data_IF_031351647765
#
_entry.id   IF_031351647765
#
_cell.length_a   1.000
_cell.length_b   1.000
_cell.length_c   1.000
_cell.angle_alpha   90.00
_cell.angle_beta   90.00
_cell.angle_gamma   90.00
#
_symmetry.space_group_name_H-M   'P 1'
#
loop_
_entity.id
_entity.type
_entity.pdbx_description
1 polymer ?
#
# COMPACT_ATOMS: atom_id res chain seq x y z
N UNK A 1 18.36 -11.36 19.02
CA UNK A 1 17.12 -11.11 19.02
C UNK A 1 16.66 -11.89 17.57
N UNK A 2 16.06 -12.79 17.35
CA UNK A 2 15.44 -13.24 16.30
C UNK A 2 14.31 -12.68 15.98
N UNK A 3 14.07 -12.00 15.02
CA UNK A 3 12.93 -11.59 14.29
C UNK A 3 12.72 -12.28 12.82
N UNK A 4 11.20 -12.82 13.10
CA UNK A 4 10.63 -13.31 11.89
C UNK A 4 9.41 -12.23 11.26
N UNK A 5 9.93 -11.45 9.92
CA UNK A 5 9.50 -10.47 9.18
C UNK A 5 8.65 -11.53 8.33
N UNK A 6 7.07 -10.84 8.47
CA UNK A 6 6.33 -11.43 7.44
C UNK A 6 5.95 -11.08 6.49
N UNK A 7 5.62 -10.88 5.29
CA UNK A 7 4.98 -10.84 4.07
C UNK A 7 4.48 -11.43 3.21
N UNK A 8 3.86 -10.96 2.66
CA UNK A 8 2.37 -11.58 1.63
C UNK A 8 1.92 -10.92 0.79
N UNK A 9 1.93 -9.94 0.28
CA UNK A 9 1.36 -9.32 -0.91
C UNK A 9 2.45 -8.16 -1.23
N UNK A 10 2.19 -7.59 -2.20
CA UNK A 10 3.03 -6.42 -2.98
C UNK A 10 2.96 -5.15 -2.35
N UNK A 11 1.88 -4.88 -1.36
CA UNK A 11 2.39 -3.88 -0.51
C UNK A 11 2.82 -3.73 0.56
N UNK A 12 2.95 -5.19 1.40
CA UNK A 12 4.35 -5.19 2.10
C UNK A 12 5.99 -5.25 2.01
N UNK A 13 6.14 -5.44 0.76
CA UNK A 13 7.58 -5.48 0.17
C UNK A 13 8.33 -3.67 0.46
N UNK A 14 7.31 -3.01 -0.28
CA UNK A 14 7.69 -1.75 -0.05
C UNK A 14 8.03 -0.91 1.20
N UNK A 15 6.96 -1.70 2.37
CA UNK A 15 7.22 -1.72 4.01
C UNK A 15 7.87 -2.44 4.43
N UNK A 16 8.44 -3.10 4.37
CA UNK A 16 9.62 -4.09 5.26
C UNK A 16 11.03 -3.75 4.94
N UNK A 17 10.86 -3.49 3.66
CA UNK A 17 12.15 -3.52 2.72
C UNK A 17 13.42 -2.30 3.84
N UNK A 18 12.43 -1.17 3.88
CA UNK A 18 13.55 -0.08 5.12
C UNK A 18 14.17 -0.84 6.22
N UNK A 19 13.25 -1.84 7.09
CA UNK A 19 12.97 -2.01 8.37
C UNK A 19 14.14 -3.42 7.65
N UNK A 20 13.94 -4.30 7.07
CA UNK A 20 15.48 -5.18 6.68
C UNK A 20 16.53 -4.81 6.88
N UNK A 21 16.80 -3.54 5.98
CA UNK A 21 17.80 -2.92 5.64
C UNK A 21 18.50 -2.28 7.41
N UNK A 22 17.55 -1.78 7.67
CA UNK A 22 18.03 -1.02 9.17
C UNK A 22 18.04 -2.36 10.51
N UNK A 23 17.59 -3.18 10.36
CA UNK A 23 17.99 -4.32 10.60
C UNK A 23 19.15 -4.70 10.61
N UNK A 24 19.59 -5.24 9.26
CA UNK A 24 21.08 -5.39 8.91
C UNK A 24 22.18 -4.69 9.59
N UNK A 25 21.88 -3.39 9.96
CA UNK A 25 23.04 -2.61 10.62
C UNK A 25 23.85 -3.11 11.99
N UNK A 26 22.72 -4.39 12.82
CA UNK A 26 22.61 -4.47 13.99
C UNK A 26 23.11 -6.05 14.17
N UNK A 27 24.60 -6.53 14.40
CA UNK A 27 24.42 -7.63 14.40
C UNK A 27 24.02 -8.73 15.61
N UNK A 28 23.00 -7.92 16.71
CA UNK A 28 22.32 -8.53 17.52
C UNK A 28 20.81 -8.95 16.97
N UNK A 29 20.86 -8.49 15.78
CA UNK A 29 19.74 -9.06 15.18
C UNK A 29 19.84 -9.96 14.38
N UNK A 30 19.23 -10.88 14.15
CA UNK A 30 18.58 -11.99 13.63
C UNK A 30 17.21 -12.24 12.54
N UNK A 31 17.58 -11.40 11.82
CA UNK A 31 16.40 -11.45 10.51
C UNK A 31 15.86 -12.43 9.69
N UNK A 32 14.87 -12.44 9.98
CA UNK A 32 14.36 -14.26 8.78
C UNK A 32 13.24 -13.56 7.82
N UNK A 33 12.95 -13.58 6.69
CA UNK A 33 11.60 -13.64 6.04
C UNK A 33 11.08 -14.42 5.60
N UNK A 34 9.84 -14.56 5.89
CA UNK A 34 8.70 -15.63 5.58
C UNK A 34 7.88 -14.95 4.98
N UNK A 35 8.18 -15.23 2.99
CA UNK A 35 7.16 -15.24 2.17
C UNK A 35 5.40 -15.97 2.46
N UNK A 36 4.48 -15.69 2.75
CA UNK A 36 3.58 -16.38 2.87
C UNK A 36 2.81 -17.16 1.28
N UNK A 37 3.25 -16.20 0.48
CA UNK A 37 2.58 -17.03 -0.95
C UNK A 37 1.37 -16.20 -0.89
N UNK A 38 0.53 -15.27 -0.25
CA UNK A 38 -0.75 -15.09 -0.47
C UNK A 38 -1.36 -14.49 -1.83
N UNK A 39 -0.19 -13.73 -2.67
CA UNK A 39 -0.53 -13.29 -4.08
C UNK A 39 0.70 -14.17 -4.85
N UNK A 40 0.20 -14.87 -5.65
CA UNK A 40 0.99 -15.75 -6.15
C UNK A 40 1.24 -15.46 -7.25
N UNK A 41 2.04 -14.13 -7.64
CA UNK A 41 2.88 -14.26 -9.07
C UNK A 41 3.97 -13.85 -8.72
N UNK A 42 4.97 -14.68 -9.01
CA UNK A 42 6.16 -15.33 -8.65
C UNK A 42 7.12 -14.51 -9.59
N UNK A 43 6.58 -13.69 -10.44
CA UNK A 43 7.50 -13.03 -11.10
C UNK A 43 7.39 -11.50 -11.07
N UNK A 44 6.25 -11.22 -10.90
CA UNK A 44 6.10 -9.56 -10.24
C UNK A 44 6.49 -9.37 -8.77
N UNK A 45 6.75 -10.73 -8.29
CA UNK A 45 7.27 -10.71 -6.71
C UNK A 45 8.81 -10.16 -6.84
N UNK A 46 8.98 -11.30 -7.61
CA UNK A 46 10.82 -10.82 -7.68
C UNK A 46 10.96 -9.91 -8.29
N UNK A 47 10.17 -9.22 -9.04
CA UNK A 47 10.90 -7.54 -9.70
C UNK A 47 10.79 -6.87 -8.29
N UNK A 48 9.87 -7.19 -7.78
CA UNK A 48 9.81 -5.88 -6.54
C UNK A 48 11.11 -6.43 -5.64
N UNK A 49 11.62 -7.79 -5.43
CA UNK A 49 12.80 -7.82 -4.44
C UNK A 49 13.43 -7.24 -4.78
N UNK A 50 14.38 -7.44 -6.38
CA UNK A 50 15.27 -6.76 -7.09
C UNK A 50 14.92 -4.83 -7.12
N UNK A 51 13.80 -4.60 -7.42
CA UNK A 51 13.62 -3.25 -7.49
C UNK A 51 14.02 -2.35 -6.00
N UNK A 52 13.66 -3.10 -4.84
CA UNK A 52 13.81 -2.72 -3.69
C UNK A 52 15.03 -2.90 -3.20
N UNK A 53 15.85 -3.81 -3.84
CA UNK A 53 17.28 -4.50 -3.04
C UNK A 53 16.60 -5.74 -1.89
N UNK A 54 15.63 -6.04 -1.86
CA UNK A 54 14.84 -6.90 -0.74
C UNK A 54 16.15 -8.19 -1.20
N UNK A 55 16.19 -9.07 -0.34
CA UNK A 55 17.09 -10.53 0.18
C UNK A 55 16.07 -11.00 -0.23
N UNK A 56 15.89 -12.28 -0.79
CA UNK A 56 15.12 -13.27 -1.05
C UNK A 56 14.87 -13.45 0.35
N UNK A 57 13.42 -13.82 0.38
CA UNK A 57 12.76 -14.80 1.20
C UNK A 57 13.62 -15.90 1.94
N UNK A 58 13.83 -16.33 3.22
CA UNK A 58 14.31 -17.26 3.77
C UNK A 58 13.44 -18.82 3.75
N UNK A 59 12.49 -18.39 3.61
CA UNK A 59 10.82 -19.35 3.82
C UNK A 59 9.98 -18.50 2.99
N UNK A 60 9.32 -19.87 2.41
CA UNK A 60 8.49 -20.08 1.46
C UNK A 60 7.51 -20.82 1.75
N UNK A 61 6.23 -19.96 1.91
CA UNK A 61 4.71 -20.57 2.68
C UNK A 61 3.85 -21.58 1.44
N UNK A 62 4.35 -20.76 -0.24
CA UNK A 62 3.57 -21.34 -0.79
C UNK A 62 1.81 -21.19 -0.82
N UNK A 63 1.11 -20.21 -0.20
CA UNK A 63 -0.82 -20.71 0.03
C UNK A 63 -1.44 -20.28 -0.99
N UNK A 64 -1.09 -19.50 -1.86
CA UNK A 64 -1.34 -19.26 -2.98
C UNK A 64 -2.95 -18.32 -2.84
N UNK A 65 -3.52 -18.36 -4.17
CA UNK A 65 -4.56 -17.69 -4.08
C UNK A 65 -6.12 -18.15 -3.68
N UNK A 66 -6.99 -18.00 -2.45
CA UNK A 66 -8.69 -18.51 -2.08
C UNK A 66 -8.98 -17.46 -1.28
N UNK A 67 -10.29 -18.30 -0.87
CA UNK A 67 -11.20 -17.36 0.16
C UNK A 67 -10.43 -16.93 0.84
N UNK A 68 -10.58 -15.70 1.79
CA UNK A 68 -10.32 -15.21 2.90
C UNK A 68 -10.14 -15.90 4.06
N UNK A 69 -11.07 -16.96 3.99
CA UNK A 69 -11.06 -18.11 5.34
C UNK A 69 -10.23 -19.12 4.82
N UNK A 70 -10.41 -19.64 3.72
CA UNK A 70 -9.57 -20.59 3.16
C UNK A 70 -7.80 -20.64 3.55
N UNK A 71 -7.57 -19.11 3.03
CA UNK A 71 -6.09 -18.36 2.49
C UNK A 71 -5.27 -18.11 4.31
N UNK A 72 -6.51 -17.74 5.02
CA UNK A 72 -6.06 -16.90 6.25
C UNK A 72 -5.99 -18.77 7.35
N UNK A 73 -6.46 -19.48 7.81
CA UNK A 73 -6.31 -20.52 7.72
C UNK A 73 -5.03 -21.70 7.12
N UNK A 74 -5.10 -21.69 5.94
CA UNK A 74 -3.89 -22.15 5.45
C UNK A 74 -2.67 -21.13 5.72
N UNK A 75 -2.32 -20.19 5.63
CA UNK A 75 -1.19 -19.30 6.66
C UNK A 75 -1.23 -19.81 8.20
N UNK A 76 -1.77 -19.59 8.53
CA UNK A 76 -2.10 -19.98 9.98
C UNK A 76 -0.99 -21.58 10.50
N UNK A 77 -1.89 -22.33 9.78
CA UNK A 77 -1.19 -24.05 10.13
C UNK A 77 0.44 -23.76 9.21
N UNK A 78 0.54 -23.15 8.00
CA UNK A 78 1.92 -22.86 7.31
C UNK A 78 2.73 -22.37 8.31
N UNK A 79 2.45 -21.53 8.91
CA UNK A 79 3.48 -20.40 9.60
C UNK A 79 3.67 -20.86 11.53
N UNK A 80 3.00 -21.59 11.39
CA UNK A 80 3.09 -22.75 13.12
C UNK A 80 4.22 -23.59 13.07
N UNK A 81 4.19 -24.18 11.78
CA UNK A 81 5.34 -24.85 11.96
C UNK A 81 6.81 -24.31 11.71
N UNK A 82 6.82 -23.09 11.35
CA UNK A 82 7.72 -22.24 11.08
C UNK A 82 8.07 -21.77 12.32
N UNK A 83 7.40 -20.92 12.93
CA UNK A 83 7.19 -20.85 14.80
C UNK A 83 8.28 -21.54 15.35
N UNK A 84 7.53 -22.84 15.66
CA UNK A 84 8.04 -23.97 16.41
C UNK A 84 9.38 -24.23 16.33
N UNK A 85 9.46 -24.41 15.23
CA UNK A 85 11.23 -24.60 14.50
C UNK A 85 12.37 -23.76 14.82
N UNK A 86 11.89 -22.09 14.51
CA UNK A 86 12.72 -21.26 14.22
C UNK A 86 12.73 -20.17 15.79
N UNK A 87 11.47 -20.90 16.79
CA UNK A 87 11.65 -20.33 18.20
C UNK A 87 11.91 -18.80 17.84
N UNK A 88 11.46 -17.84 17.39
CA UNK A 88 11.78 -16.27 17.59
C UNK A 88 11.50 -15.61 18.83
N UNK A 89 12.25 -14.50 18.88
CA UNK A 89 11.64 -13.59 20.16
C UNK A 89 11.10 -12.40 19.91
N UNK A 90 10.53 -12.23 18.57
CA UNK A 90 9.64 -11.22 17.72
C UNK A 90 9.11 -11.92 16.70
N UNK A 91 7.70 -11.55 16.19
CA UNK A 91 7.13 -11.54 15.06
C UNK A 91 6.98 -10.11 14.56
N UNK A 92 7.41 -9.93 13.52
CA UNK A 92 7.08 -8.52 13.16
C UNK A 92 6.00 -8.10 11.62
N UNK A 93 5.09 -7.99 11.79
CA UNK A 93 3.68 -7.87 10.19
C UNK A 93 3.41 -6.95 10.47
N UNK A 94 3.05 -6.21 8.62
CA UNK A 94 2.92 -4.51 8.24
C UNK A 94 1.61 -4.96 7.94
N UNK A 95 0.90 -3.66 7.64
CA UNK A 95 -0.16 -3.40 6.90
C UNK A 95 -1.47 -4.47 7.89
N UNK A 96 -2.08 -4.72 6.96
CA UNK A 96 -3.63 -5.37 6.79
C UNK A 96 -4.02 -6.44 6.21
N UNK A 97 -3.57 -7.38 5.63
CA UNK A 97 -3.49 -8.44 4.65
C UNK A 97 -3.86 -9.80 5.76
N UNK A 98 -4.42 -10.69 5.03
CA UNK A 98 -4.87 -11.88 6.04
C UNK A 98 -3.37 -12.58 6.39
N UNK A 99 -2.32 -12.53 5.83
CA UNK A 99 -1.11 -13.00 6.45
C UNK A 99 -0.75 -12.23 7.41
N UNK A 100 -1.04 -10.88 7.37
CA UNK A 100 -0.55 -9.73 9.26
C UNK A 100 -1.11 -10.32 10.18
N UNK A 101 -3.16 -10.76 9.92
CA UNK A 101 -3.70 -11.11 11.41
C UNK A 101 -3.81 -13.02 11.60
N UNK A 102 -3.28 -13.58 10.16
CA UNK A 102 -2.86 -15.24 10.14
C UNK A 102 -1.89 -15.32 10.88
N UNK A 103 -0.53 -14.52 10.78
CA UNK A 103 0.78 -14.93 11.77
C UNK A 103 0.80 -13.80 13.20
N UNK A 104 -0.02 -12.83 12.96
CA UNK A 104 -0.05 -12.16 14.83
C UNK A 104 -0.92 -13.68 15.37
N UNK A 105 -1.74 -13.92 14.90
CA UNK A 105 -2.81 -15.06 15.94
C UNK A 105 -2.26 -16.00 16.24
N UNK A 106 -1.69 -16.70 15.45
CA UNK A 106 -0.48 -18.25 15.78
C UNK A 106 0.77 -17.76 16.75
N UNK A 107 1.67 -16.49 16.37
CA UNK A 107 2.17 -15.93 17.12
C UNK A 107 1.92 -15.45 19.10
N UNK A 108 0.87 -14.68 18.99
CA UNK A 108 0.04 -14.78 20.57
C UNK A 108 -0.32 -16.10 20.73
N UNK A 109 -1.02 -16.83 20.46
CA UNK A 109 -1.02 -18.56 20.62
C UNK A 109 0.33 -19.49 21.44
N UNK A 110 1.64 -18.93 20.37
CA UNK A 110 2.72 -19.95 20.97
C UNK A 110 3.59 -19.00 22.05
N UNK A 111 2.70 -17.78 22.78
CA UNK A 111 3.49 -16.96 23.33
C UNK A 111 4.88 -15.74 22.84
N UNK A 112 5.14 -15.70 21.80
CA UNK A 112 5.74 -14.72 20.75
C UNK A 112 5.27 -13.35 20.75
N UNK A 113 6.13 -12.40 21.22
CA UNK A 113 5.77 -11.20 21.26
C UNK A 113 5.21 -10.86 19.32
N UNK A 114 4.08 -9.53 19.86
CA UNK A 114 3.84 -9.42 18.23
C UNK A 114 4.07 -7.96 18.02
N UNK A 115 4.86 -7.21 16.99
CA UNK A 115 5.02 -6.06 16.61
C UNK A 115 4.65 -5.36 15.31
N UNK A 116 3.35 -4.52 15.27
CA UNK A 116 2.02 -4.41 13.92
C UNK A 116 2.88 -3.00 13.39
N UNK A 117 3.66 -3.14 12.30
CA UNK A 117 3.84 -2.01 11.77
C UNK A 117 2.58 -1.16 10.93
N UNK A 118 2.49 0.01 11.16
CA UNK A 118 1.08 0.80 10.16
C UNK A 118 0.37 0.21 10.68
N UNK A 119 0.00 0.05 12.33
CA UNK A 119 -1.26 0.13 13.54
C UNK A 119 -1.82 1.11 13.89
N UNK A 120 -3.21 1.48 13.99
CA UNK A 120 -4.14 2.09 14.31
C UNK A 120 -4.85 2.90 13.28
N UNK A 121 -4.66 2.30 12.15
CA UNK A 121 -5.54 3.00 11.40
C UNK A 121 -7.07 1.92 11.19
N UNK A 122 -8.07 3.35 10.43
CA UNK A 122 -9.03 2.66 10.66
C UNK A 122 -9.99 3.47 9.39
N UNK A 123 -10.95 2.90 8.28
CA UNK A 123 -11.49 3.22 7.65
C UNK A 123 -13.11 3.39 8.10
N UNK A 124 -13.44 2.22 8.99
CA UNK A 124 -14.48 2.63 9.80
C UNK A 124 -15.61 1.71 8.75
N UNK A 125 -15.37 0.92 8.00
CA UNK A 125 -15.82 0.07 6.74
C UNK A 125 -15.71 -1.27 7.03
N UNK A 126 -16.57 -1.59 8.28
CA UNK A 126 -16.30 -3.14 8.71
C UNK A 126 -16.64 -4.38 7.80
N UNK A 127 -17.28 -4.09 5.95
CA UNK A 127 -17.59 -4.08 5.45
C UNK A 127 -16.27 -4.92 4.37
N UNK A 128 -15.12 -4.15 4.68
CA UNK A 128 -13.65 -4.05 4.11
C UNK A 128 -12.87 -5.32 5.26
N UNK A 129 -12.39 -6.56 3.80
CA UNK A 129 -11.85 -7.53 4.99
C UNK A 129 -10.66 -7.19 5.80
N UNK A 130 -9.47 -5.86 5.37
CA UNK A 130 -8.33 -5.33 5.93
C UNK A 130 -9.19 -4.44 6.94
N UNK A 131 -9.89 -4.16 6.86
CA UNK A 131 -10.59 -3.20 8.49
C UNK A 131 -10.61 -4.32 9.58
N UNK A 132 -11.01 -5.45 9.14
CA UNK A 132 -11.82 -6.72 10.46
C UNK A 132 -10.13 -7.11 11.17
N UNK A 133 -9.00 -7.34 9.86
CA UNK A 133 -7.77 -7.64 10.03
C UNK A 133 -6.70 -6.90 10.97
N UNK A 134 -7.17 -5.49 10.77
CA UNK A 134 -6.00 -4.46 11.41
C UNK A 134 -6.82 -4.25 12.52
N UNK A 135 -7.88 -4.05 13.40
CA UNK A 135 -8.55 -3.67 14.18
C UNK A 135 -7.86 -5.31 14.96
N UNK A 136 -8.24 -6.36 14.67
CA UNK A 136 -7.76 -7.67 15.56
C UNK A 136 -6.40 -8.19 15.62
N UNK A 137 -5.66 -7.58 14.72
CA UNK A 137 -4.22 -7.62 14.82
C UNK A 137 -3.61 -6.41 15.72
N UNK A 138 -4.14 -5.17 15.34
CA UNK A 138 -3.66 -4.47 16.66
C UNK A 138 -4.55 -4.82 18.66
N UNK A 139 -5.58 -5.42 18.70
CA UNK A 139 -6.06 -5.80 19.68
C UNK A 139 -4.93 -6.91 20.45
N UNK A 140 -4.34 -7.39 19.42
CA UNK A 140 -3.59 -8.78 20.14
C UNK A 140 -1.86 -8.56 19.57
N UNK A 141 -1.54 -7.69 19.17
CA UNK A 141 -0.03 -7.25 19.39
C UNK A 141 0.60 -6.47 20.54
N UNK A 142 1.47 -6.51 20.97
CA UNK A 142 2.29 -5.91 21.93
C UNK A 142 3.41 -5.05 21.66
N UNK A 143 3.44 -4.24 20.43
CA UNK A 143 4.37 -3.32 19.94
C UNK A 143 3.34 -2.56 18.72
N UNK A 144 3.05 -1.58 18.79
CA UNK A 144 2.12 -1.06 17.75
C UNK A 144 2.84 0.35 17.36
N UNK A 145 3.39 0.15 15.51
CA UNK A 145 3.68 1.11 15.19
C UNK A 145 2.89 2.23 14.46
N UNK A 146 2.61 3.12 15.30
CA UNK A 146 1.37 3.90 14.35
C UNK A 146 2.36 5.34 13.54
N UNK A 147 1.25 5.46 12.10
CA UNK A 147 1.91 6.00 10.76
C UNK A 147 1.80 7.53 11.14
N UNK A 148 0.50 8.13 11.76
CA UNK A 148 -0.25 9.34 12.09
C UNK A 148 -1.10 9.43 13.20
N UNK A 149 -1.53 10.54 13.67
CA UNK A 149 -1.67 10.76 14.87
C UNK A 149 -3.32 10.47 15.33
N UNK A 150 -3.99 10.44 13.77
CA UNK A 150 -5.22 9.81 13.75
C UNK A 150 -5.58 8.29 14.51
N UNK A 151 -3.92 7.47 14.09
CA UNK A 151 -4.31 5.89 14.23
C UNK A 151 -3.55 5.83 16.08
N UNK A 152 -3.18 7.18 16.84
CA UNK A 152 -3.11 7.08 17.99
C UNK A 152 -4.29 6.89 18.57
N UNK A 153 -5.05 8.08 17.93
CA UNK A 153 -6.42 8.42 18.50
C UNK A 153 -7.87 7.08 18.64
N UNK A 154 -7.17 6.37 17.34
CA UNK A 154 -8.26 5.48 16.89
C UNK A 154 -7.83 4.12 18.25
N UNK A 155 -6.69 3.80 18.23
CA UNK A 155 -5.92 2.87 19.96
C UNK A 155 -6.28 3.18 20.45
N UNK A 156 -6.44 4.57 21.39
CA UNK A 156 -6.92 4.84 22.26
C UNK A 156 -8.14 4.83 23.04
N UNK A 157 -8.98 4.66 21.54
CA UNK A 157 -10.23 4.60 21.83
C UNK A 157 -10.86 3.30 22.05
N UNK A 158 -10.00 2.57 21.57
CA UNK A 158 -10.64 1.05 21.60
C UNK A 158 -9.80 0.09 22.57
N UNK A 159 -9.33 1.36 23.98
CA UNK A 159 -8.29 1.04 24.98
C UNK A 159 -7.09 0.11 24.85
N UNK A 160 -6.90 0.67 23.91
CA UNK A 160 -5.38 -0.03 24.03
C UNK A 160 -4.24 0.80 24.60
N UNK A 161 -3.65 0.50 25.64
CA UNK A 161 -2.46 0.81 26.64
C UNK A 161 -1.49 1.27 26.01
N UNK A 162 -1.69 2.82 26.55
CA UNK A 162 -0.59 4.07 25.96
C UNK A 162 0.83 3.20 25.61
N UNK A 163 1.45 2.71 26.57
CA UNK A 163 2.71 2.00 26.74
C UNK A 163 3.32 1.03 25.65
N UNK A 164 1.85 0.18 24.76
CA UNK A 164 2.26 -0.12 23.53
C UNK A 164 2.55 0.48 22.28
N UNK A 165 1.80 1.71 22.07
CA UNK A 165 1.87 2.69 21.15
C UNK A 165 3.36 3.48 20.69
N UNK A 166 3.86 3.37 19.73
CA UNK A 166 4.53 4.23 19.58
C UNK A 166 4.53 5.36 17.78
N UNK A 167 4.44 6.05 18.35
CA UNK A 167 4.14 7.22 16.86
C UNK A 167 5.42 7.27 16.55
N UNK A 168 5.71 6.60 15.34
CA UNK A 168 6.95 6.21 14.28
C UNK A 168 7.25 7.08 13.16
N UNK A 169 5.55 7.27 12.54
CA UNK A 169 5.63 7.67 10.86
C UNK A 169 5.56 6.37 9.88
N UNK A 170 6.04 6.68 8.44
CA UNK A 170 5.51 5.38 7.87
C UNK A 170 6.75 5.29 7.18
N UNK A 171 7.05 3.82 7.10
CA UNK A 171 8.02 3.20 6.23
C UNK A 171 7.75 2.85 4.89
N UNK A 172 6.70 3.67 3.97
CA UNK A 172 6.49 3.36 2.81
C UNK A 172 6.82 4.68 2.01
N UNK A 173 6.91 5.48 3.17
CA UNK A 173 7.50 6.84 2.97
C UNK A 173 9.58 6.79 3.00
N UNK A 174 9.66 5.78 3.90
CA UNK A 174 11.40 5.55 3.83
C UNK A 174 11.69 5.39 2.70
N UNK A 175 11.19 3.94 2.07
CA UNK A 175 11.22 3.81 0.65
C UNK A 175 11.14 4.32 -0.17
N UNK A 176 10.38 5.34 -0.52
CA UNK A 176 9.66 6.38 -1.37
C UNK A 176 10.90 7.13 -1.96
N UNK A 177 11.24 7.81 -0.39
CA UNK A 177 12.55 8.90 -0.45
C UNK A 177 13.86 7.84 -0.96
N UNK A 178 13.92 7.10 -0.36
CA UNK A 178 15.35 6.18 -1.31
C UNK A 178 15.32 6.17 -2.39
N UNK A 179 14.65 5.82 -2.89
CA UNK A 179 14.25 5.55 -3.94
C UNK A 179 13.80 6.65 -5.45
N UNK A 180 13.15 7.94 -4.85
CA UNK A 180 12.53 8.87 -5.74
C UNK A 180 13.68 9.70 -6.82
N UNK A 181 15.22 9.77 -6.46
CA UNK A 181 15.71 9.74 -7.46
C UNK A 181 16.23 8.74 -8.33
N UNK A 182 16.17 7.55 -7.95
CA UNK A 182 16.57 6.62 -9.12
C UNK A 182 15.41 6.39 -9.97
N UNK A 183 13.80 6.45 -9.40
CA UNK A 183 12.61 6.72 -10.19
C UNK A 183 12.65 7.46 -11.52
N UNK A 184 13.18 9.00 -10.86
CA UNK A 184 13.42 10.05 -11.75
C UNK A 184 13.93 9.81 -13.06
N UNK A 185 15.26 8.52 -13.23
CA UNK A 185 15.99 7.96 -13.63
C UNK A 185 15.38 6.77 -14.82
N UNK A 186 14.13 6.45 -14.65
CA UNK A 186 14.14 5.11 -14.65
C UNK A 186 13.35 5.37 -16.55
N UNK A 187 13.79 6.39 -16.94
CA UNK A 187 13.27 6.52 -18.09
C UNK A 187 11.73 6.72 -18.71
N UNK A 188 10.89 6.10 -18.27
CA UNK A 188 9.28 5.61 -18.39
C UNK A 188 8.60 7.09 -19.39
N UNK A 189 8.65 7.64 -18.76
CA UNK A 189 8.38 8.82 -19.44
C UNK A 189 8.97 9.62 -21.00
N UNK A 190 10.25 8.75 -21.28
CA UNK A 190 10.71 8.86 -22.58
C UNK A 190 9.59 7.83 -23.04
N UNK A 191 10.02 6.81 -22.92
CA UNK A 191 9.73 5.40 -23.10
C UNK A 191 8.22 5.71 -23.58
N UNK A 192 7.27 6.16 -23.10
CA UNK A 192 5.72 6.55 -23.30
C UNK A 192 5.35 7.71 -23.75
N UNK A 193 6.75 8.46 -24.52
CA UNK A 193 6.62 9.91 -24.89
C UNK A 193 5.28 10.98 -24.28
N UNK A 194 5.38 10.90 -22.88
CA UNK A 194 4.42 11.69 -22.14
C UNK A 194 6.25 13.16 -21.62
N UNK A 195 5.25 14.13 -21.12
CA UNK A 195 5.74 15.29 -20.75
C UNK A 195 5.45 15.30 -19.12
N UNK A 196 6.44 16.21 -18.61
CA UNK A 196 6.35 16.26 -17.09
C UNK A 196 5.23 17.27 -16.93
N UNK A 197 4.27 17.12 -16.00
CA UNK A 197 2.82 17.62 -15.21
C UNK A 197 2.19 17.37 -16.73
N UNK A 198 2.18 16.84 -17.65
CA UNK A 198 0.67 16.96 -19.07
C UNK A 198 0.38 15.92 -18.55
N UNK A 199 0.09 14.81 -17.80
CA UNK A 199 -0.39 13.84 -18.43
C UNK A 199 -1.44 13.43 -16.85
N UNK A 200 -2.26 12.52 -16.77
CA UNK A 200 -2.91 12.21 -15.13
C UNK A 200 -2.72 10.49 -15.41
N UNK A 201 -2.11 9.83 -13.91
CA UNK A 201 -1.88 8.72 -13.66
C UNK A 201 -3.37 8.03 -13.19
N UNK A 202 -3.41 6.89 -13.51
CA UNK A 202 -4.47 6.79 -13.47
C UNK A 202 -5.17 5.14 -12.15
N UNK A 203 -4.74 4.62 -11.04
CA UNK A 203 -5.12 3.53 -10.93
C UNK A 203 -6.28 2.67 -10.37
N UNK A 204 -6.62 1.41 -10.81
CA UNK A 204 -7.66 0.73 -10.11
C UNK A 204 -7.66 -0.11 -10.21
N UNK A 205 -8.25 -0.93 -8.82
CA UNK A 205 -7.90 -2.70 -8.47
C UNK A 205 -8.80 -2.98 -7.39
N UNK A 206 -9.92 -1.88 -6.15
CA UNK A 206 -10.50 -2.13 -5.54
C UNK A 206 -11.77 -2.98 -5.94
N UNK A 207 -11.87 -3.96 -5.14
CA UNK A 207 -13.53 -4.68 -5.89
C UNK A 207 -14.57 -3.66 -6.18
N UNK A 208 -14.62 -3.30 -5.11
CA UNK A 208 -15.75 -2.09 -4.84
C UNK A 208 -16.10 -1.29 -6.37
N UNK A 209 -15.05 -0.68 -6.92
CA UNK A 209 -14.88 0.11 -8.21
C UNK A 209 -14.71 -0.88 -9.49
N UNK A 210 -14.00 -2.45 -9.01
CA UNK A 210 -13.73 -2.83 -10.48
C UNK A 210 -15.13 -3.96 -10.71
N UNK A 211 -15.42 -4.66 -9.53
CA UNK A 211 -16.03 -5.59 -9.79
C UNK A 211 -17.79 -5.46 -9.98
N UNK A 212 -17.94 -4.23 -9.84
CA UNK A 212 -19.73 -3.78 -10.33
C UNK A 212 -19.40 -3.46 -11.71
N UNK A 213 -20.33 -4.00 -12.64
CA UNK A 213 -20.00 -2.80 -14.20
C UNK A 213 -20.79 -1.85 -14.47
N UNK A 214 -21.70 -1.17 -13.05
CA UNK A 214 -21.90 0.18 -13.17
C UNK A 214 -21.16 1.36 -12.69
N UNK A 215 -20.07 0.52 -11.49
CA UNK A 215 -19.58 1.58 -11.12
C UNK A 215 -18.26 1.43 -11.70
N UNK A 216 -17.59 0.90 -12.65
CA UNK A 216 -16.80 0.87 -13.49
C UNK A 216 -16.83 1.62 -14.42
N UNK A 217 -18.12 1.12 -14.88
CA UNK A 217 -18.77 2.31 -16.42
C UNK A 217 -19.14 3.46 -15.97
N UNK A 218 -19.06 3.98 -14.45
CA UNK A 218 -19.33 5.28 -13.92
C UNK A 218 -17.90 6.01 -14.10
N UNK A 219 -16.96 5.20 -13.60
CA UNK A 219 -15.48 5.96 -13.31
C UNK A 219 -14.76 5.76 -15.09
N UNK A 220 -14.96 5.00 -15.79
CA UNK A 220 -14.66 5.31 -16.98
C UNK A 220 -15.10 5.97 -18.05
N UNK A 221 -16.40 6.29 -17.97
CA UNK A 221 -17.02 7.54 -18.59
C UNK A 221 -16.57 9.09 -17.91
N UNK A 222 -16.08 8.65 -16.71
CA UNK A 222 -15.69 9.88 -16.30
C UNK A 222 -14.14 10.21 -16.63
N UNK A 223 -12.94 9.44 -17.32
CA UNK A 223 -12.22 9.10 -17.90
C UNK A 223 -12.47 9.22 -19.54
N UNK A 224 -13.37 8.99 -19.95
CA UNK A 224 -13.87 9.38 -21.26
C UNK A 224 -14.08 10.88 -21.68
N UNK A 225 -14.57 11.23 -20.99
CA UNK A 225 -14.49 13.32 -20.41
C UNK A 225 -13.00 13.81 -20.36
N UNK A 226 -11.81 13.07 -19.37
CA UNK A 226 -11.30 13.32 -19.09
C UNK A 226 -9.62 13.54 -20.30
N UNK A 227 -9.77 12.22 -20.72
CA UNK A 227 -8.19 11.93 -21.61
C UNK A 227 -8.79 13.16 -23.13
N UNK A 228 -9.69 14.04 -23.07
CA UNK A 228 -9.88 14.79 -23.78
C UNK A 228 -9.23 15.93 -24.09
N UNK A 229 -9.03 16.50 -22.83
CA UNK A 229 -8.35 17.49 -22.21
C UNK A 229 -6.68 17.79 -21.91
N UNK A 230 -6.46 16.11 -21.24
CA UNK A 230 -5.50 15.46 -20.85
C UNK A 230 -5.22 14.24 -21.16
N UNK A 231 -3.88 13.49 -21.58
CA UNK A 231 -3.63 12.43 -21.45
C UNK A 231 -3.82 11.55 -20.04
N UNK A 232 -4.86 10.31 -20.33
CA UNK A 232 -4.82 9.28 -19.29
C UNK A 232 -3.61 7.97 -19.54
N UNK A 233 -2.82 7.83 -18.38
CA UNK A 233 -1.58 7.02 -18.17
C UNK A 233 -2.29 6.27 -17.40
N UNK A 234 -2.90 4.80 -17.42
CA UNK A 234 -3.40 3.57 -16.91
C UNK A 234 -2.50 2.48 -16.77
N UNK A 235 -1.87 1.92 -15.74
CA UNK A 235 -1.11 0.69 -15.64
C UNK A 235 -1.94 0.04 -15.35
N UNK A 236 -2.72 -1.23 -16.02
CA UNK A 236 -4.09 -1.24 -15.69
C UNK A 236 -3.52 -2.64 -14.45
N UNK A 237 -4.31 -2.82 -13.41
CA UNK A 237 -4.09 -3.80 -12.80
C UNK A 237 -4.82 -5.38 -13.38
N UNK A 238 -4.30 -6.61 -13.20
CA UNK A 238 -5.07 -7.58 -13.66
C UNK A 238 -6.39 -8.06 -13.67
N UNK A 239 -7.03 -7.93 -12.55
CA UNK A 239 -8.08 -7.89 -12.06
C UNK A 239 -9.35 -7.04 -13.12
N UNK A 240 -8.43 -5.44 -12.82
CA UNK A 240 -9.48 -4.78 -13.80
C UNK A 240 -9.75 -4.74 -15.57
N UNK A 241 -8.00 -5.28 -15.92
CA UNK A 241 -8.21 -5.67 -16.94
C UNK A 241 -8.68 -7.05 -17.83
N UNK A 242 -9.43 -8.14 -16.50
CA UNK A 242 -10.15 -9.09 -16.48
C UNK A 242 -11.67 -8.42 -16.71
N UNK A 243 -11.86 -7.51 -15.61
CA UNK A 243 -12.90 -7.15 -15.67
C UNK A 243 -14.08 -6.36 -16.55
N UNK A 244 -13.01 -5.58 -17.41
CA UNK A 244 -12.99 -4.88 -18.45
C UNK A 244 -13.67 -5.88 -19.57
N UNK A 245 -12.94 -6.75 -19.98
CA UNK A 245 -13.17 -8.04 -20.39
C UNK A 245 -14.50 -8.83 -20.83
N UNK A 246 -14.60 -9.14 -19.32
CA UNK A 246 -16.03 -9.57 -18.93
C UNK A 246 -17.17 -9.22 -19.42
N UNK A 247 -17.08 -7.67 -19.11
CA UNK A 247 -18.11 -6.53 -18.95
C UNK A 247 -18.24 -5.73 -20.60
N UNK A 248 -17.85 -6.61 -21.20
CA UNK A 248 -17.36 -5.55 -22.77
C UNK A 248 -17.03 -4.39 -23.11
N UNK A 249 -16.44 -4.03 -22.22
CA UNK A 249 -15.95 -2.53 -22.40
C UNK A 249 -14.48 -1.75 -23.05
N UNK A 250 -14.00 -3.34 -23.92
CA UNK A 250 -12.75 -2.70 -24.69
C UNK A 250 -13.03 -1.94 -25.73
N UNK A 251 -13.67 -2.53 -25.99
CA UNK A 251 -14.32 -1.64 -27.62
C UNK A 251 -14.34 -0.09 -27.80
N UNK A 252 -15.36 0.17 -26.48
CA UNK A 252 -15.27 1.65 -25.76
C UNK A 252 -14.29 1.98 -25.35
N UNK A 253 -13.65 1.49 -25.03
CA UNK A 253 -11.75 1.85 -24.10
C UNK A 253 -10.75 2.08 -25.28
N UNK A 254 -11.00 1.37 -26.45
CA UNK A 254 -9.92 1.63 -27.53
C UNK A 254 -10.39 3.20 -28.38
N UNK A 255 -11.80 3.23 -28.03
CA UNK A 255 -11.96 4.74 -28.93
C UNK A 255 -11.66 5.86 -28.10
N UNK A 256 -10.75 5.71 -27.31
CA UNK A 256 -10.33 6.85 -26.20
C UNK A 256 -9.40 7.00 -26.47
N UNK A 257 -8.56 8.00 -27.38
CA UNK A 257 -7.43 8.62 -27.79
C UNK A 257 -6.02 8.95 -26.55
N UNK A 258 -6.93 9.60 -25.78
CA UNK A 258 -5.95 10.23 -24.44
C UNK A 258 -5.79 9.20 -24.05
N UNK A 259 -6.30 8.02 -23.83
CA UNK A 259 -6.53 6.78 -22.45
C UNK A 259 -5.28 6.13 -23.23
N UNK A 260 -4.28 5.95 -22.59
CA UNK A 260 -3.32 4.92 -22.57
C UNK A 260 -3.10 3.97 -21.58
N UNK A 261 -3.63 2.54 -22.08
CA UNK A 261 -3.98 1.50 -21.08
C UNK A 261 -2.26 1.03 -21.41
N UNK A 262 -1.47 0.59 -20.34
CA UNK A 262 -0.06 -0.01 -20.14
C UNK A 262 -0.07 -1.15 -19.28
N UNK A 263 0.57 -2.03 -19.59
CA UNK A 263 1.21 -3.46 -18.69
C UNK A 263 1.25 -2.82 -17.03
N UNK A 264 1.08 -3.60 -16.29
CA UNK A 264 1.97 -3.28 -15.15
C UNK A 264 2.92 -2.89 -15.28
N UNK A 265 3.62 -1.86 -14.57
CA UNK A 265 4.72 -1.49 -14.21
C UNK A 265 5.69 -2.02 -13.36
N UNK A 266 7.41 -1.96 -13.28
CA UNK A 266 7.53 -1.45 -11.84
C UNK A 266 7.96 -0.88 -10.81
N UNK A 267 7.89 -0.87 -9.39
CA UNK A 267 7.73 0.16 -8.40
C UNK A 267 8.21 1.37 -8.59
N UNK A 268 9.63 1.25 -9.75
CA UNK A 268 10.29 2.56 -9.64
C UNK A 268 9.81 3.79 -10.70
N UNK A 269 9.49 2.93 -12.10
CA UNK A 269 8.90 3.20 -13.11
C UNK A 269 7.31 3.55 -12.39
N UNK A 270 6.45 3.41 -12.07
CA UNK A 270 5.39 3.54 -11.29
C UNK A 270 5.31 4.86 -10.37
N UNK A 271 6.68 4.91 -9.30
CA UNK A 271 7.35 5.98 -8.96
C UNK A 271 7.61 7.56 -9.78
N UNK A 272 8.57 6.91 -10.60
CA UNK A 272 9.14 7.58 -11.66
C UNK A 272 7.67 8.72 -12.54
N UNK A 273 6.45 7.43 -12.88
CA UNK A 273 5.28 8.48 -13.52
C UNK A 273 4.27 9.19 -12.79
N UNK A 274 3.98 8.68 -11.34
CA UNK A 274 3.55 9.27 -10.23
C UNK A 274 4.14 10.92 -9.92
N UNK A 275 5.22 11.03 -9.62
CA UNK A 275 6.31 12.41 -9.10
C UNK A 275 5.95 12.86 -10.19
N UNK A 276 6.00 13.15 -12.03
CA UNK A 276 6.17 13.66 -12.23
C UNK A 276 4.57 14.28 -13.53
N UNK A 277 3.27 13.27 -12.69
CA UNK A 277 2.21 13.30 -13.10
C UNK A 277 1.57 14.78 -12.45
N UNK A 278 0.67 15.58 -13.52
CA UNK A 278 -0.18 16.39 -12.94
C UNK A 278 -0.92 16.48 -11.79
N UNK A 279 -1.54 14.94 -11.68
CA UNK A 279 -2.55 14.78 -10.60
C UNK A 279 -2.61 13.34 -10.96
N UNK A 280 -2.94 12.78 -9.78
CA UNK A 280 -3.17 11.19 -9.41
C UNK A 280 -5.19 11.33 -9.32
N UNK A 281 -5.34 9.88 -10.49
CA UNK A 281 -6.47 9.32 -10.16
C UNK A 281 -6.75 8.04 -9.28
N UNK A 282 -6.90 8.18 -8.45
CA UNK A 282 -6.34 6.53 -7.79
C UNK A 282 -7.40 5.95 -6.25
N UNK A 283 -7.28 4.32 -6.15
CA UNK A 283 -8.44 4.04 -5.65
C UNK A 283 -7.43 2.83 -4.24
N UNK A 284 -6.30 3.09 -4.63
CA UNK A 284 -5.12 3.04 -3.68
C UNK A 284 -4.77 3.72 -2.33
N UNK A 285 -4.54 3.06 -0.95
CA UNK A 285 -4.42 3.46 0.45
C UNK A 285 -2.87 4.40 0.45
N UNK A 286 -1.96 3.26 -0.46
CA UNK A 286 -0.80 3.85 -0.69
C UNK A 286 -0.37 5.12 -1.18
N UNK A 287 -0.77 5.24 -2.84
CA UNK A 287 -0.66 6.28 -3.46
C UNK A 287 -1.04 7.06 -2.68
N UNK A 288 -1.90 7.52 -1.67
CA UNK A 288 -2.46 8.99 -1.29
C UNK A 288 -1.61 9.27 -0.14
N UNK A 289 -0.31 8.21 0.07
CA UNK A 289 0.67 8.72 1.20
C UNK A 289 1.60 8.96 0.18
N UNK A 290 1.73 8.51 -0.71
CA UNK A 290 3.43 8.48 -1.47
C UNK A 290 2.91 10.06 -2.42
N UNK A 291 1.60 10.60 -2.98
CA UNK A 291 1.18 11.97 -3.54
C UNK A 291 1.36 12.74 -2.68
N UNK A 292 1.10 12.70 -1.43
CA UNK A 292 0.82 13.65 0.12
C UNK A 292 2.74 13.82 -0.29
N UNK A 293 3.49 13.09 -0.16
CA UNK A 293 4.87 13.28 0.17
C UNK A 293 5.68 14.05 -1.12
N UNK A 294 5.37 13.43 -2.40
CA UNK A 294 5.41 14.04 -3.76
C UNK A 294 4.53 15.59 -4.13
N UNK A 295 4.02 16.49 -3.28
CA UNK A 295 3.27 17.03 -3.73
C UNK A 295 2.34 17.51 -4.92
N UNK A 296 2.04 15.85 -5.08
CA UNK A 296 1.43 15.85 -6.07
C UNK A 296 -0.15 15.50 -6.03
N UNK A 297 -1.18 16.67 -6.47
CA UNK A 297 -2.62 16.33 -6.28
C UNK A 297 -3.11 14.84 -6.69
N UNK A 298 -3.96 14.44 -5.50
CA UNK A 298 -4.41 13.21 -5.79
C UNK A 298 -6.17 13.20 -5.33
N UNK A 299 -6.91 12.22 -6.68
CA UNK A 299 -8.11 12.04 -6.51
C UNK A 299 -8.44 10.79 -6.08
N UNK A 300 -9.03 10.78 -4.89
CA UNK A 300 -9.14 9.12 -4.45
C UNK A 300 -10.88 8.96 -4.79
N UNK A 301 -11.02 7.92 -5.42
CA UNK A 301 -11.96 7.18 -6.09
C UNK A 301 -12.90 6.23 -5.35
N UNK A 302 -12.89 6.91 -4.04
CA UNK A 302 -13.25 6.11 -2.70
C UNK A 302 -14.26 6.94 -2.08
N UNK A 303 -15.15 6.58 -0.96
CA UNK A 303 -16.34 7.19 -0.22
C UNK A 303 -15.74 7.16 1.23
N UNK A 304 -14.56 6.83 1.51
CA UNK A 304 -13.93 6.82 2.55
C UNK A 304 -12.42 6.45 2.32
N UNK A 305 -11.49 6.85 3.49
CA UNK A 305 -9.96 6.74 3.51
C UNK A 305 -9.95 6.53 5.27
N UNK A 306 -8.83 5.38 5.15
CA UNK A 306 -8.31 5.15 6.27
C UNK A 306 -6.71 5.66 6.66
N UNK A 307 -6.55 6.77 5.93
CA UNK A 307 -6.08 8.06 5.82
C UNK A 307 -5.87 9.29 6.22
N UNK A 308 -6.75 9.94 7.07
CA UNK A 308 -7.00 11.00 7.38
C UNK A 308 -6.23 12.08 7.06
N UNK A 309 -4.94 12.03 7.76
CA UNK A 309 -4.18 12.39 7.85
C UNK A 309 -3.73 13.27 6.15
N UNK A 310 -3.92 12.24 4.59
CA UNK A 310 -3.57 12.50 3.35
C UNK A 310 -4.21 13.88 3.00
N UNK A 311 -5.78 13.77 3.61
CA UNK A 311 -6.89 14.75 3.32
C UNK A 311 -6.76 15.85 4.07
N UNK A 312 -6.48 16.23 5.12
CA UNK A 312 -6.38 17.16 6.36
C UNK A 312 -5.23 17.89 5.99
N UNK A 313 -4.26 17.50 5.79
CA UNK A 313 -2.78 17.67 6.01
C UNK A 313 -2.32 17.79 4.24
N UNK A 314 -2.33 16.75 3.91
CA UNK A 314 -1.95 16.04 2.49
C UNK A 314 -2.39 16.62 1.22
N UNK A 315 -2.17 16.46 0.19
CA UNK A 315 -2.69 16.71 -1.20
C UNK A 315 -4.05 16.13 -1.97
N UNK A 316 -4.47 14.70 -1.19
CA UNK A 316 -5.58 14.17 -1.46
C UNK A 316 -7.14 14.80 -1.11
N UNK A 317 -8.01 14.28 -2.04
CA UNK A 317 -9.48 14.65 -1.66
C UNK A 317 -10.10 13.61 -2.08
N UNK A 318 -11.06 12.71 -1.32
CA UNK A 318 -11.70 11.54 -1.22
C UNK A 318 -12.71 12.14 -1.66
N UNK A 319 -13.28 11.75 -3.31
CA UNK A 319 -14.15 12.44 -4.33
C UNK A 319 -15.31 11.51 -4.59
N UNK A 320 -15.40 10.09 -4.11
CA UNK A 320 -16.27 9.16 -4.34
C UNK A 320 -16.14 8.81 -5.71
N UNK A 321 -16.68 8.12 -6.40
CA UNK A 321 -16.74 7.00 -7.51
C UNK A 321 -18.21 7.93 -8.60
N UNK A 322 -18.85 9.28 -8.08
CA UNK A 322 -19.68 9.55 -8.96
C UNK A 322 -19.29 10.12 -10.13
N UNK A 323 -19.25 10.23 -11.17
CA UNK A 323 -18.78 10.51 -12.85
C UNK A 323 -18.77 12.03 -12.87
N UNK A 324 -19.97 12.28 -12.28
CA UNK A 324 -19.96 14.18 -12.41
C UNK A 324 -18.91 14.68 -11.38
N UNK A 325 -18.69 14.52 -10.11
CA UNK A 325 -17.57 14.49 -9.17
C UNK A 325 -16.48 14.34 -9.71
N UNK A 326 -16.24 13.38 -10.16
CA UNK A 326 -14.85 13.06 -11.26
C UNK A 326 -14.57 13.83 -11.78
N UNK A 327 -15.03 13.98 -12.78
CA UNK A 327 -14.95 15.16 -13.95
C UNK A 327 -15.05 16.41 -13.62
N UNK A 328 -15.60 17.29 -12.78
CA UNK A 328 -15.42 18.38 -11.96
C UNK A 328 -14.59 18.25 -11.38
N UNK A 329 -13.86 17.57 -10.37
CA UNK A 329 -12.60 17.71 -10.03
C UNK A 329 -11.44 17.78 -10.54
N UNK A 330 -11.80 16.65 -11.52
CA UNK A 330 -10.36 16.56 -12.23
C UNK A 330 -10.18 17.63 -13.37
N UNK A 331 -10.99 18.52 -14.02
CA UNK A 331 -11.02 19.61 -14.46
C UNK A 331 -10.61 21.18 -13.40
N UNK A 332 -10.43 21.29 -12.19
CA UNK A 332 -10.08 22.15 -11.74
C UNK A 332 -8.74 22.00 -11.65
N UNK A 333 -8.13 20.54 -11.36
CA UNK A 333 -6.70 20.59 -11.45
C UNK A 333 -5.87 20.86 -13.09
N UNK A 334 -6.68 19.98 -13.94
CA UNK A 334 -6.02 20.40 -15.48
C UNK A 334 -6.43 21.70 -15.54
N UNK A 335 -6.81 22.82 -15.32
CA UNK A 335 -7.13 24.05 -15.16
C UNK A 335 -6.21 24.81 -13.89
N UNK A 336 -5.17 24.23 -13.57
CA UNK A 336 -4.17 24.27 -12.47
C UNK A 336 -4.59 24.87 -11.38
N UNK A 337 -5.76 24.14 -10.75
CA UNK A 337 -5.76 23.98 -9.36
C UNK A 337 -4.97 23.17 -8.97
N UNK A 338 -4.23 23.39 -7.38
CA UNK A 338 -3.74 22.54 -6.90
C UNK A 338 -4.01 22.81 -5.65
N UNK A 339 -3.95 21.64 -4.81
CA UNK A 339 -4.74 21.01 -3.49
C UNK A 339 -3.19 21.24 -2.79
N UNK A 340 -2.91 23.05 -1.98
CA UNK A 340 -1.66 22.59 -1.21
C UNK A 340 -1.86 21.74 0.06
N UNK A 341 -0.37 21.17 0.02
CA UNK A 341 -0.47 20.03 1.25
C UNK A 341 1.49 20.20 2.25
N UNK A 342 1.42 19.91 3.39
CA UNK A 342 2.56 19.79 3.77
C UNK A 342 2.44 18.66 4.20
N UNK A 343 3.80 17.51 4.48
CA UNK A 343 4.39 16.40 4.75
C UNK A 343 3.84 16.50 5.68
N UNK A 344 3.38 14.86 6.63
CA UNK A 344 2.77 14.45 7.88
C UNK A 344 4.27 14.75 8.85
N UNK A 345 3.89 14.93 10.47
CA UNK A 345 4.62 14.40 11.28
C UNK A 345 5.52 13.38 10.63
N UNK A 346 6.94 12.95 11.16
CA UNK A 346 7.59 11.67 10.92
C UNK A 346 7.12 11.16 9.67
N UNK A 347 6.41 11.48 8.62
CA UNK A 347 6.91 11.33 7.16
C UNK A 347 8.25 11.63 6.42
N UNK A 348 9.33 11.43 6.97
CA UNK A 348 10.51 12.00 7.31
C UNK A 348 11.95 10.94 6.30
N UNK A 349 11.53 9.54 5.99
CA UNK A 349 11.99 8.93 5.78
C UNK A 349 13.52 8.07 6.65
N UNK A 350 12.94 8.16 8.26
CA UNK A 350 13.73 7.45 9.45
C UNK A 350 12.62 6.45 10.38
N UNK A 351 11.55 6.57 9.73
CA UNK A 351 10.77 5.25 10.37
C UNK A 351 11.16 4.22 10.69
N UNK A 352 12.09 3.25 10.05
CA UNK A 352 12.59 2.17 10.08
C UNK A 352 13.41 2.53 11.34
N UNK A 353 14.41 3.29 11.12
CA UNK A 353 15.38 3.48 12.10
C UNK A 353 14.87 3.52 14.08
N UNK A 354 13.30 4.36 14.04
CA UNK A 354 12.87 4.41 15.04
C UNK A 354 12.37 3.20 15.26
N UNK A 355 11.82 2.51 14.78
CA UNK A 355 11.06 1.20 14.90
C UNK A 355 12.16 0.33 15.50
N UNK A 356 13.37 -0.22 14.95
CA UNK A 356 14.29 -0.81 15.22
C UNK A 356 14.77 -0.09 16.77
N UNK A 357 15.21 1.21 16.50
CA UNK A 357 15.88 1.70 17.87
C UNK A 357 14.94 1.18 19.23
N UNK A 358 13.76 1.45 19.06
CA UNK A 358 12.42 1.09 20.12
C UNK A 358 12.54 -0.59 20.07
N UNK A 359 12.59 -1.55 19.52
CA UNK A 359 13.08 -3.03 19.56
C UNK A 359 14.07 -3.02 20.23
N UNK A 360 15.22 -2.55 19.89
CA UNK A 360 16.08 -2.68 20.67
C UNK A 360 16.34 -2.34 22.32
N UNK A 361 15.60 -1.04 22.57
CA UNK A 361 15.13 -0.48 23.72
C UNK A 361 13.99 -1.26 25.15
N UNK A 362 13.65 -2.26 24.26
CA UNK A 362 12.69 -3.08 24.89
C UNK A 362 12.78 -4.49 25.41
N UNK A 363 13.53 -4.82 24.74
CA UNK A 363 14.34 -5.85 25.09
C UNK A 363 15.92 -6.01 25.32
#
# INVERSE_FOLDING_TARGET
MKIINVVGARPNFVKIAPLIEEMNKFSQIESIIVHTGQHYDYNMSKQFFKDLNIPDPDIHLEIGSGSHAMQTAKIMMGIEGVFLREKPDLTLVVGDVNSTIACALVSVKLNIPVAHVEAGLRSFDRSMPEEINRILTDAISDYLFVTECAGMENLLNEGIPEKKMFFVGNVMIDTLLKYKKQAENAGILNNLGVEDRNYCLLTLHRPSNVDNQEGLKNILGAIDEIQRDISVIFPVHPRTRVRMEEFGMLDWIDQMKGLRLINPISYLEFLGLMNKAQFVLTDSGGIQEETTVLGVSCLTLRENTERPVTVEVGTNMVIGTEQKKIIEESKKLINGYKKSGTIPEYWDGKTAERIIRILLSVN
#
